data_IF_759621743311
#
_entry.id   IF_759621743311
#
_cell.length_a   1.000
_cell.length_b   1.000
_cell.length_c   1.000
_cell.angle_alpha   90.00
_cell.angle_beta   90.00
_cell.angle_gamma   90.00
#
_symmetry.space_group_name_H-M   'P 1'
#
loop_
_entity.id
_entity.type
_entity.pdbx_description
1 polymer ?
2 non-polymer ?
3 non-polymer ?
4 water ?
#
# COMPACT_ATOMS: atom_id res chain seq x y z
N UNK A 1 6.63 5.22 22.54
CA UNK A 1 8.05 5.15 22.10
C UNK A 1 8.13 5.35 20.59
N UNK A 2 9.15 4.77 19.93
CA UNK A 2 9.30 4.96 18.49
C UNK A 2 8.32 4.06 17.71
N UNK A 3 7.80 4.55 16.60
CA UNK A 3 6.90 3.76 15.70
C UNK A 3 7.63 2.50 15.29
N UNK A 4 6.89 1.39 15.23
CA UNK A 4 7.40 0.10 14.82
C UNK A 4 7.05 -0.16 13.35
N UNK A 5 8.00 -0.71 12.64
CA UNK A 5 7.90 -0.95 11.18
C UNK A 5 8.41 -2.33 10.82
N UNK A 6 7.91 -2.86 9.73
CA UNK A 6 8.37 -4.15 9.17
C UNK A 6 8.63 -3.99 7.68
N UNK A 7 9.66 -4.59 7.16
CA UNK A 7 9.89 -4.64 5.71
C UNK A 7 9.07 -5.75 5.11
N UNK A 8 8.48 -5.54 3.97
CA UNK A 8 7.61 -6.53 3.34
C UNK A 8 7.45 -6.26 1.86
N UNK A 9 6.97 -7.27 1.16
CA UNK A 9 6.46 -7.13 -0.20
C UNK A 9 4.98 -7.51 -0.20
N UNK A 10 4.31 -7.07 -1.23
CA UNK A 10 2.92 -7.40 -1.47
C UNK A 10 2.76 -8.05 -2.80
N UNK A 11 1.89 -9.05 -2.90
CA UNK A 11 1.43 -9.51 -4.23
C UNK A 11 -0.08 -9.62 -4.23
N UNK A 12 -0.68 -9.24 -5.35
CA UNK A 12 -2.15 -9.29 -5.46
C UNK A 12 -2.62 -10.72 -5.55
N UNK A 13 -3.93 -10.91 -5.57
CA UNK A 13 -4.51 -12.27 -5.48
C UNK A 13 -4.34 -13.00 -6.82
N UNK A 14 -3.92 -12.34 -7.90
CA UNK A 14 -3.52 -13.04 -9.14
C UNK A 14 -2.04 -13.19 -9.14
N UNK A 15 -1.35 -12.97 -8.03
CA UNK A 15 0.05 -13.20 -7.78
C UNK A 15 0.93 -12.22 -8.57
N UNK A 16 0.42 -11.07 -8.93
CA UNK A 16 1.25 -10.02 -9.50
C UNK A 16 2.07 -9.32 -8.43
N UNK A 17 3.31 -9.05 -8.71
CA UNK A 17 4.22 -8.25 -7.88
C UNK A 17 4.12 -6.78 -8.23
N UNK A 18 4.61 -5.94 -7.28
CA UNK A 18 4.60 -4.50 -7.48
C UNK A 18 6.01 -4.00 -7.75
N UNK A 19 6.12 -3.13 -8.74
CA UNK A 19 7.43 -2.54 -9.14
C UNK A 19 7.29 -1.02 -9.28
N UNK A 20 8.33 -0.31 -8.84
CA UNK A 20 8.46 1.14 -9.10
C UNK A 20 8.89 1.34 -10.55
N UNK A 21 8.07 2.01 -11.35
CA UNK A 21 8.42 2.43 -12.73
C UNK A 21 8.87 3.90 -12.71
N UNK A 22 8.47 4.68 -11.70
CA UNK A 22 8.81 6.12 -11.58
C UNK A 22 8.85 6.59 -10.14
N UNK A 23 9.31 7.84 -9.87
CA UNK A 23 9.36 8.38 -8.51
C UNK A 23 7.96 8.31 -7.90
N UNK A 24 6.95 8.46 -8.75
CA UNK A 24 5.55 8.53 -8.28
C UNK A 24 4.72 7.47 -9.02
N UNK A 25 5.32 6.35 -9.40
CA UNK A 25 4.49 5.33 -10.10
C UNK A 25 4.84 3.94 -9.61
N UNK A 26 3.78 3.21 -9.25
CA UNK A 26 3.84 1.78 -8.93
C UNK A 26 2.97 1.03 -9.93
N UNK A 27 3.49 -0.09 -10.43
CA UNK A 27 2.78 -0.96 -11.39
C UNK A 27 2.73 -2.38 -10.85
N UNK A 28 1.79 -3.15 -11.37
CA UNK A 28 1.67 -4.56 -10.97
C UNK A 28 1.89 -5.47 -12.20
N UNK A 29 2.75 -6.44 -12.01
CA UNK A 29 2.96 -7.40 -13.13
C UNK A 29 3.37 -8.72 -12.56
N UNK A 30 3.08 -9.75 -13.38
CA UNK A 30 3.55 -11.10 -13.04
C UNK A 30 5.07 -11.12 -13.20
N UNK A 31 5.76 -11.65 -12.23
CA UNK A 31 7.22 -11.64 -12.05
C UNK A 31 7.61 -12.95 -11.39
N UNK A 32 8.78 -13.46 -11.82
CA UNK A 32 9.39 -14.67 -11.23
C UNK A 32 10.88 -14.71 -11.63
N UNK A 33 11.65 -15.34 -10.80
CA UNK A 33 13.10 -15.52 -11.06
C UNK A 33 13.91 -14.28 -10.80
N UNK A 34 14.94 -14.03 -11.60
CA UNK A 34 15.92 -12.97 -11.25
C UNK A 34 15.17 -11.65 -11.18
N UNK A 35 14.18 -11.44 -12.04
CA UNK A 35 13.44 -10.16 -12.15
C UNK A 35 12.69 -9.83 -10.84
N UNK A 36 12.58 -10.76 -9.89
CA UNK A 36 11.91 -10.46 -8.60
C UNK A 36 12.71 -9.46 -7.80
N UNK A 37 13.99 -9.28 -8.09
CA UNK A 37 14.80 -8.24 -7.45
C UNK A 37 14.16 -6.90 -7.77
N UNK A 38 13.36 -6.75 -8.82
CA UNK A 38 12.80 -5.46 -9.20
C UNK A 38 11.61 -5.12 -8.29
N UNK A 39 11.10 -6.05 -7.51
CA UNK A 39 9.88 -5.72 -6.76
C UNK A 39 10.15 -4.65 -5.71
N UNK A 40 9.13 -3.88 -5.40
CA UNK A 40 9.27 -2.86 -4.35
C UNK A 40 9.20 -3.53 -3.00
N UNK A 41 10.10 -3.13 -2.13
CA UNK A 41 10.04 -3.46 -0.70
C UNK A 41 9.46 -2.28 0.05
N UNK A 42 8.41 -2.50 0.80
CA UNK A 42 7.75 -1.50 1.65
C UNK A 42 8.34 -1.54 3.04
N UNK A 43 8.32 -0.44 3.74
CA UNK A 43 8.38 -0.41 5.21
C UNK A 43 6.98 -0.13 5.67
N UNK A 44 6.34 -1.10 6.28
CA UNK A 44 4.99 -0.96 6.82
C UNK A 44 5.11 -0.52 8.24
N UNK A 45 4.61 0.65 8.56
CA UNK A 45 4.63 1.17 9.94
C UNK A 45 3.26 0.93 10.58
N UNK A 46 3.26 0.69 11.90
CA UNK A 46 2.04 0.43 12.66
C UNK A 46 1.68 1.70 13.38
N UNK A 47 0.71 2.42 12.89
CA UNK A 47 0.49 3.83 13.26
C UNK A 47 -0.74 3.98 14.14
N UNK A 48 -0.92 5.17 14.63
CA UNK A 48 -2.14 5.54 15.39
C UNK A 48 -3.36 5.47 14.49
N UNK A 49 -4.44 4.90 15.02
CA UNK A 49 -5.78 4.99 14.40
C UNK A 49 -6.72 4.00 15.06
N UNK A 50 -7.95 3.92 14.58
CA UNK A 50 -8.94 2.94 15.12
C UNK A 50 -8.52 1.51 14.74
N UNK A 51 -8.57 0.57 15.68
CA UNK A 51 -8.08 -0.83 15.52
C UNK A 51 -9.17 -1.80 15.97
N UNK A 52 -9.24 -2.97 15.36
CA UNK A 52 -10.12 -4.09 15.78
C UNK A 52 -9.37 -5.41 15.57
N UNK A 53 -10.01 -6.54 15.89
CA UNK A 53 -9.36 -7.88 15.86
C UNK A 53 -8.74 -8.09 14.48
N UNK A 54 -9.43 -7.68 13.42
CA UNK A 54 -8.94 -8.00 12.06
C UNK A 54 -8.58 -6.76 11.24
N UNK A 55 -8.48 -5.58 11.87
CA UNK A 55 -8.29 -4.24 11.23
C UNK A 55 -7.18 -3.49 11.96
N UNK A 56 -6.11 -3.10 11.25
CA UNK A 56 -4.91 -2.52 11.92
C UNK A 56 -4.46 -1.34 11.08
N UNK A 57 -4.32 -0.14 11.63
CA UNK A 57 -3.89 1.00 10.82
C UNK A 57 -2.40 0.95 10.55
N UNK A 58 -2.05 1.13 9.27
CA UNK A 58 -0.63 1.11 8.81
C UNK A 58 -0.38 2.26 7.86
N UNK A 59 0.89 2.58 7.74
CA UNK A 59 1.41 3.41 6.64
C UNK A 59 2.35 2.55 5.82
N UNK A 60 2.40 2.83 4.52
CA UNK A 60 3.20 2.09 3.56
C UNK A 60 4.17 3.05 2.93
N UNK A 61 5.40 3.00 3.38
CA UNK A 61 6.50 3.72 2.75
C UNK A 61 7.37 2.83 1.93
N UNK A 62 8.12 3.33 0.98
CA UNK A 62 9.10 2.55 0.25
C UNK A 62 10.33 2.38 1.11
N UNK A 63 10.88 1.18 1.20
CA UNK A 63 12.05 0.94 2.07
C UNK A 63 13.21 1.91 1.75
N UNK A 64 13.62 2.58 2.81
CA UNK A 64 14.76 3.55 2.80
C UNK A 64 14.54 4.66 1.77
N UNK A 65 13.28 5.05 1.57
CA UNK A 65 12.97 6.24 0.75
C UNK A 65 11.96 7.04 1.51
N UNK A 66 11.96 8.33 1.30
CA UNK A 66 10.99 9.26 1.90
C UNK A 66 9.79 9.40 0.97
N UNK A 67 9.17 8.28 0.65
CA UNK A 67 8.01 8.21 -0.26
C UNK A 67 6.99 7.31 0.38
N UNK A 68 5.80 7.79 0.49
CA UNK A 68 4.67 7.02 1.11
C UNK A 68 3.48 6.99 0.19
N UNK A 69 2.76 5.88 0.23
CA UNK A 69 1.43 5.87 -0.41
C UNK A 69 0.51 6.78 0.37
N UNK A 70 -0.34 7.47 -0.40
CA UNK A 70 -1.11 8.63 0.09
C UNK A 70 -2.44 8.68 -0.67
N UNK A 71 -3.55 8.97 0.02
CA UNK A 71 -4.85 9.11 -0.62
C UNK A 71 -5.30 10.55 -0.51
N UNK A 72 -5.58 11.12 -1.69
CA UNK A 72 -5.99 12.54 -1.79
C UNK A 72 -7.06 12.65 -2.85
N UNK A 73 -7.81 13.76 -2.83
CA UNK A 73 -8.76 14.02 -3.91
C UNK A 73 -8.01 14.55 -5.13
N UNK A 74 -8.34 13.96 -6.27
CA UNK A 74 -7.96 14.48 -7.61
C UNK A 74 -9.21 14.34 -8.48
N UNK A 75 -9.66 15.45 -9.10
CA UNK A 75 -10.85 15.47 -9.99
C UNK A 75 -12.05 14.88 -9.24
N UNK A 76 -12.20 15.31 -7.99
CA UNK A 76 -13.35 15.01 -7.09
C UNK A 76 -13.54 13.50 -6.90
N UNK A 77 -12.46 12.70 -6.90
CA UNK A 77 -12.48 11.26 -6.59
C UNK A 77 -11.26 10.94 -5.70
N UNK A 78 -11.46 10.08 -4.69
CA UNK A 78 -10.30 9.59 -3.96
C UNK A 78 -9.28 8.96 -4.92
N UNK A 79 -8.00 9.36 -4.83
CA UNK A 79 -6.93 8.76 -5.65
C UNK A 79 -5.73 8.38 -4.77
N UNK A 80 -5.02 7.39 -5.28
CA UNK A 80 -3.77 6.92 -4.69
C UNK A 80 -2.60 7.63 -5.34
N UNK A 81 -1.62 8.01 -4.57
CA UNK A 81 -0.38 8.61 -5.10
C UNK A 81 0.74 8.16 -4.21
N UNK A 82 1.97 8.35 -4.70
CA UNK A 82 3.19 8.39 -3.85
C UNK A 82 3.49 9.82 -3.52
N UNK A 83 3.83 10.12 -2.31
CA UNK A 83 4.08 11.48 -1.84
C UNK A 83 5.39 11.51 -1.11
N UNK A 84 6.23 12.48 -1.45
CA UNK A 84 7.51 12.73 -0.74
C UNK A 84 7.22 13.35 0.63
N UNK A 85 8.07 13.08 1.63
CA UNK A 85 7.99 13.67 2.98
C UNK A 85 9.39 14.09 3.41
N UNK A 86 9.43 14.83 4.49
CA UNK A 86 10.74 15.22 5.07
C UNK A 86 11.35 14.00 5.73
N UNK A 87 12.51 13.47 5.29
CA UNK A 87 13.04 12.22 5.84
C UNK A 87 13.45 12.32 7.30
N UNK A 88 13.56 13.53 7.82
CA UNK A 88 13.98 13.66 9.25
C UNK A 88 12.78 13.32 10.13
N UNK A 89 11.55 13.38 9.61
CA UNK A 89 10.33 13.40 10.45
C UNK A 89 9.53 12.12 10.29
N UNK A 90 9.93 11.23 9.41
CA UNK A 90 9.10 10.03 9.07
C UNK A 90 9.96 8.80 9.19
N UNK A 91 9.37 7.62 9.42
CA UNK A 91 7.97 7.50 9.76
C UNK A 91 7.76 8.05 11.18
N UNK A 92 6.52 8.20 11.52
CA UNK A 92 6.16 8.59 12.90
C UNK A 92 4.90 7.86 13.29
N UNK A 93 4.61 7.84 14.58
CA UNK A 93 3.46 7.05 15.07
C UNK A 93 2.16 7.72 14.66
N UNK A 94 2.10 9.03 14.71
CA UNK A 94 0.90 9.77 14.32
C UNK A 94 1.03 10.29 12.87
N UNK A 95 0.89 9.38 11.94
CA UNK A 95 0.89 9.73 10.50
C UNK A 95 -0.38 10.48 10.16
N UNK A 96 -0.30 11.46 9.28
CA UNK A 96 -1.48 12.18 8.80
C UNK A 96 -2.41 11.20 8.12
N UNK A 97 -3.69 11.50 8.15
CA UNK A 97 -4.70 10.52 7.76
C UNK A 97 -4.53 10.06 6.32
N UNK A 98 -4.13 10.93 5.42
CA UNK A 98 -4.00 10.54 4.00
C UNK A 98 -3.00 9.36 3.82
N UNK A 99 -2.09 9.17 4.73
CA UNK A 99 -1.08 8.09 4.66
C UNK A 99 -1.58 6.80 5.29
N UNK A 100 -2.72 6.81 5.98
CA UNK A 100 -3.12 5.66 6.79
C UNK A 100 -4.04 4.75 5.98
N UNK A 101 -3.75 3.47 6.09
CA UNK A 101 -4.56 2.38 5.53
C UNK A 101 -4.97 1.48 6.68
N UNK A 102 -6.23 1.02 6.62
CA UNK A 102 -6.69 -0.09 7.47
C UNK A 102 -6.34 -1.39 6.77
N UNK A 103 -5.40 -2.11 7.37
CA UNK A 103 -5.01 -3.42 6.86
C UNK A 103 -6.02 -4.41 7.42
N UNK A 104 -6.78 -5.02 6.58
CA UNK A 104 -7.94 -5.89 6.93
C UNK A 104 -7.59 -7.30 6.53
N UNK A 105 -7.72 -8.25 7.44
CA UNK A 105 -7.58 -9.69 7.18
C UNK A 105 -8.91 -10.25 6.75
N UNK A 106 -9.04 -10.75 5.55
CA UNK A 106 -10.30 -11.38 5.05
C UNK A 106 -9.89 -12.59 4.24
N UNK A 107 -10.42 -13.75 4.63
CA UNK A 107 -10.29 -14.99 3.83
C UNK A 107 -8.81 -15.21 3.48
N UNK A 108 -7.96 -15.13 4.48
CA UNK A 108 -6.55 -15.55 4.39
C UNK A 108 -5.81 -14.62 3.44
N UNK A 109 -6.38 -13.45 3.12
CA UNK A 109 -5.66 -12.39 2.38
C UNK A 109 -5.79 -11.08 3.14
N UNK A 110 -5.25 -10.04 2.55
CA UNK A 110 -5.24 -8.69 3.14
C UNK A 110 -5.86 -7.71 2.18
N UNK A 111 -6.64 -6.79 2.69
CA UNK A 111 -7.06 -5.62 1.93
C UNK A 111 -6.54 -4.38 2.64
N UNK A 112 -6.34 -3.30 1.89
CA UNK A 112 -5.83 -2.04 2.44
C UNK A 112 -6.83 -0.97 2.08
N UNK A 113 -7.68 -0.65 3.08
CA UNK A 113 -8.71 0.39 2.93
C UNK A 113 -8.11 1.74 3.27
N UNK A 114 -8.35 2.75 2.49
CA UNK A 114 -7.96 4.11 2.90
C UNK A 114 -8.65 4.48 4.21
N UNK A 115 -7.92 4.93 5.24
CA UNK A 115 -8.55 5.48 6.45
C UNK A 115 -9.29 6.77 6.10
N UNK A 116 -8.78 7.58 5.25
CA UNK A 116 -9.37 8.88 4.86
C UNK A 116 -10.63 8.63 4.07
N UNK A 117 -10.69 7.64 3.19
CA UNK A 117 -11.80 7.45 2.21
C UNK A 117 -12.36 6.06 2.45
N UNK A 118 -13.36 5.93 3.35
CA UNK A 118 -13.93 4.63 3.63
C UNK A 118 -14.40 3.92 2.37
N UNK A 119 -14.14 2.63 2.31
CA UNK A 119 -14.58 1.75 1.24
C UNK A 119 -13.85 1.97 -0.08
N UNK A 120 -12.72 2.68 -0.02
CA UNK A 120 -11.77 2.79 -1.14
C UNK A 120 -10.52 2.01 -0.77
N UNK A 121 -10.03 1.21 -1.70
CA UNK A 121 -8.99 0.19 -1.44
C UNK A 121 -7.85 0.31 -2.41
N UNK A 122 -6.66 0.00 -1.93
CA UNK A 122 -5.50 -0.24 -2.83
C UNK A 122 -5.87 -1.38 -3.78
N UNK A 123 -5.76 -1.11 -5.05
CA UNK A 123 -6.24 -2.02 -6.12
C UNK A 123 -5.18 -2.20 -7.21
N UNK A 124 -5.31 -3.34 -7.90
CA UNK A 124 -4.62 -3.54 -9.18
C UNK A 124 -5.61 -3.92 -10.27
N UNK A 125 -5.17 -3.76 -11.49
CA UNK A 125 -5.91 -4.21 -12.67
C UNK A 125 -5.56 -5.67 -12.95
N UNK A 126 -6.45 -6.36 -13.66
CA UNK A 126 -6.10 -7.73 -14.13
C UNK A 126 -5.04 -7.68 -15.24
N UNK A 127 -5.03 -6.62 -16.03
CA UNK A 127 -4.03 -6.48 -17.11
C UNK A 127 -2.63 -6.35 -16.55
N UNK A 128 -1.63 -6.72 -17.31
CA UNK A 128 -0.21 -6.60 -16.95
C UNK A 128 0.27 -5.17 -17.08
N UNK A 129 1.09 -4.75 -16.12
CA UNK A 129 1.93 -3.54 -16.21
C UNK A 129 1.09 -2.28 -16.22
N UNK A 130 0.04 -2.24 -15.40
CA UNK A 130 -0.82 -1.07 -15.20
C UNK A 130 -0.58 -0.53 -13.80
N UNK A 131 -0.84 0.75 -13.61
CA UNK A 131 -0.63 1.37 -12.32
C UNK A 131 -1.49 0.70 -11.23
N UNK A 132 -0.97 0.71 -10.03
CA UNK A 132 -1.75 0.52 -8.79
C UNK A 132 -2.64 1.75 -8.62
N UNK A 133 -3.79 1.61 -8.02
CA UNK A 133 -4.77 2.72 -7.92
C UNK A 133 -5.66 2.51 -6.75
N UNK A 134 -6.48 3.50 -6.43
CA UNK A 134 -7.51 3.40 -5.39
C UNK A 134 -8.87 3.06 -6.03
N UNK A 135 -9.47 1.99 -5.59
CA UNK A 135 -10.69 1.46 -6.23
C UNK A 135 -11.75 1.40 -5.20
N UNK A 136 -12.88 2.08 -5.52
CA UNK A 136 -13.99 2.55 -4.64
C UNK A 136 -15.04 1.49 -4.46
N UNK A 137 -14.62 0.24 -4.68
CA UNK A 137 -15.35 -0.99 -4.34
C UNK A 137 -14.32 -2.11 -4.28
N UNK A 138 -14.61 -3.10 -3.42
CA UNK A 138 -14.04 -4.48 -3.39
C UNK A 138 -15.06 -5.44 -4.02
N UNK A 139 -15.55 -5.12 -5.23
CA UNK A 139 -16.49 -5.96 -6.01
C UNK A 139 -16.69 -5.46 -7.44
N UNK A 140 -16.41 -6.30 -8.45
CA UNK A 140 -16.50 -5.95 -9.89
C UNK A 140 -15.40 -6.60 -10.71
N UNK A 141 -14.28 -5.89 -10.96
CA UNK A 141 -13.11 -6.35 -11.79
C UNK A 141 -11.76 -5.84 -11.25
N UNK A 142 -11.72 -4.91 -10.31
CA UNK A 142 -10.40 -4.62 -9.75
C UNK A 142 -10.03 -5.61 -8.68
N UNK A 143 -8.74 -5.81 -8.50
CA UNK A 143 -8.22 -6.76 -7.54
C UNK A 143 -7.91 -5.95 -6.29
N UNK A 144 -8.47 -6.33 -5.15
CA UNK A 144 -8.28 -5.61 -3.89
C UNK A 144 -7.64 -6.47 -2.83
N UNK A 145 -7.33 -7.74 -3.10
CA UNK A 145 -6.83 -8.70 -2.11
C UNK A 145 -5.36 -8.97 -2.36
N UNK A 146 -4.58 -9.08 -1.33
CA UNK A 146 -3.13 -9.23 -1.39
C UNK A 146 -2.67 -10.26 -0.44
N UNK A 147 -1.46 -10.77 -0.65
CA UNK A 147 -0.69 -11.45 0.38
C UNK A 147 0.57 -10.66 0.66
N UNK A 148 1.07 -10.80 1.89
CA UNK A 148 2.30 -10.13 2.37
C UNK A 148 3.40 -11.18 2.53
N UNK A 149 4.61 -10.79 2.13
CA UNK A 149 5.84 -11.55 2.41
C UNK A 149 6.68 -10.72 3.34
N UNK A 150 7.14 -11.19 4.47
CA UNK A 150 7.94 -10.39 5.42
C UNK A 150 9.40 -10.61 5.09
N UNK A 151 10.16 -9.54 4.86
CA UNK A 151 11.54 -9.43 4.28
C UNK A 151 12.48 -9.10 5.44
N UNK A 152 13.72 -9.57 5.35
CA UNK A 152 14.88 -9.06 6.13
C UNK A 152 15.09 -7.57 5.81
X LIG B 1 7.59 8.65 16.76
X LIG B 1 8.59 9.70 16.78
X LIG B 1 7.44 8.07 18.09
X LIG B 1 6.35 9.23 16.34
X LIG B 1 8.00 7.61 15.84
X LIG C 1 0.50 18.13 6.50
X LIG C 1 1.53 17.14 6.20
X LIG C 1 0.74 18.69 7.82
X LIG C 1 0.51 19.16 5.50
X LIG C 1 -0.81 17.51 6.50
X LIG D 1 0.11 6.58 -9.08
X LIG D 1 0.68 4.86 -6.28
X LIG D 1 3.80 8.78 -14.06
X LIG D 1 2.57 8.09 -13.77
X LIG D 1 1.68 7.57 -14.72
X LIG D 1 0.65 7.03 -14.01
X LIG D 1 1.01 7.23 -12.66
X LIG D 1 2.15 7.88 -12.47
X LIG D 1 0.23 6.77 -11.51
X LIG D 1 -0.86 6.32 -11.69
X LIG D 1 0.80 6.93 -10.31
X LIG D 1 0.30 5.12 -8.64
X LIG D 1 -0.43 4.90 -7.31
X LIG D 1 1.91 5.24 -7.07
X LIG D 1 1.68 4.98 -8.43
#
# INVERSE_FOLDING_TARGET
>A
APVRSLNCTLRDSQQKSLVMSGPYELKALHLQGQDMEQQVVFSMSFVQGEESNDKIPVALGLKEKNLYLSCVLKDDKPTLQLESVDPKNYPKKKMEKRFVFNKIEINNKLEFESAQFPNWYISTSQAENMPVFLGGTKGGQDITDFTMQFVSS
>B hetero
1 SO4 S O1 O2 O3 O4
>C hetero
1 SO4 S O1 O2 O3 O4
>D hetero
1 JGY C10 C13 C01 N02 C03 C04 C05 N06 C07 O08 N09 C11 C12 C14 O15
#
